data_IF_008343283578
#
_entry.id   IF_008343283578
#
_cell.length_a   1.000
_cell.length_b   1.000
_cell.length_c   1.000
_cell.angle_alpha   90.00
_cell.angle_beta   90.00
_cell.angle_gamma   90.00
#
_symmetry.space_group_name_H-M   'P 1'
#
loop_
_entity.id
_entity.type
_entity.pdbx_description
1 polymer ?
#
# COMPACT_ATOMS: atom_id res chain seq x y z
N UNK A 1 -14.68 15.94 14.84
CA UNK A 1 -15.23 16.12 14.10
C UNK A 1 -16.11 15.06 13.88
N UNK A 2 -17.60 14.86 13.54
CA UNK A 2 -18.65 13.86 13.63
C UNK A 2 -17.74 12.96 11.45
N UNK A 3 -17.92 12.40 11.61
CA UNK A 3 -17.41 11.56 9.89
C UNK A 3 -18.85 11.75 9.41
N UNK A 4 -19.00 12.19 8.27
CA UNK A 4 -20.72 12.22 7.27
C UNK A 4 -20.39 10.74 6.78
N UNK A 5 -21.68 10.28 6.97
CA UNK A 5 -22.19 9.03 6.17
C UNK A 5 -21.16 8.90 4.58
N UNK A 6 -20.45 7.98 4.67
CA UNK A 6 -19.49 7.94 3.08
C UNK A 6 -20.56 7.54 1.95
N UNK A 7 -21.81 7.35 2.16
CA UNK A 7 -23.07 6.81 1.41
C UNK A 7 -22.39 4.94 1.72
N UNK A 8 -23.78 4.18 0.94
CA UNK A 8 -24.11 2.95 1.11
C UNK A 8 -22.90 2.36 0.35
N UNK A 9 -22.08 1.76 0.74
CA UNK A 9 -20.95 1.00 -0.10
C UNK A 9 -21.72 0.26 -1.09
N UNK A 10 -21.01 -0.15 -2.11
CA UNK A 10 -21.17 -0.91 -3.37
C UNK A 10 -21.40 -2.01 -3.06
N UNK A 11 -22.54 -2.75 -3.35
CA UNK A 11 -22.99 -3.73 -3.17
C UNK A 11 -22.53 -4.81 -4.07
N UNK A 12 -22.48 -6.12 -3.55
CA UNK A 12 -21.58 -7.17 -4.21
C UNK A 12 -22.05 -7.10 -5.68
N UNK A 13 -23.58 -7.38 -5.99
CA UNK A 13 -24.27 -7.30 -7.06
C UNK A 13 -23.42 -6.20 -8.68
N UNK A 14 -23.60 -4.83 -7.49
CA UNK A 14 -22.73 -4.08 -8.10
C UNK A 14 -21.76 -4.45 -8.30
N UNK A 15 -20.53 -4.67 -7.33
CA UNK A 15 -19.05 -4.43 -8.05
C UNK A 15 -19.52 -5.41 -9.23
N UNK A 16 -20.66 -6.80 -9.14
CA UNK A 16 -19.85 -7.97 -10.13
C UNK A 16 -20.69 -7.35 -11.77
N UNK A 17 -21.79 -6.09 -11.36
CA UNK A 17 -22.35 -5.72 -12.61
C UNK A 17 -20.77 -4.50 -13.51
N UNK A 18 -20.01 -4.14 -12.58
CA UNK A 18 -18.91 -3.32 -12.99
C UNK A 18 -17.84 -4.44 -13.48
N UNK A 19 -17.58 -5.36 -12.60
CA UNK A 19 -16.41 -6.67 -12.96
C UNK A 19 -17.28 -7.11 -14.75
N UNK A 20 -18.20 -7.03 -15.09
CA UNK A 20 -18.81 -7.66 -16.32
C UNK A 20 -18.65 -6.66 -17.55
N UNK A 21 -18.35 -5.23 -16.80
CA UNK A 21 -17.70 -4.27 -18.22
C UNK A 21 -15.92 -4.34 -17.96
N UNK A 22 -15.48 -4.45 -17.21
CA UNK A 22 -13.95 -4.51 -17.60
C UNK A 22 -13.43 -6.10 -17.60
N UNK A 23 -14.26 -6.91 -17.46
CA UNK A 23 -13.99 -8.39 -18.27
C UNK A 23 -14.08 -8.15 -19.91
N UNK A 24 -14.82 -7.36 -20.31
CA UNK A 24 -15.21 -7.70 -21.72
C UNK A 24 -13.31 -6.95 -22.51
N UNK A 25 -12.73 -5.85 -21.55
CA UNK A 25 -11.63 -5.09 -22.52
C UNK A 25 -10.24 -6.05 -21.58
N UNK A 26 -10.50 -6.43 -20.08
CA UNK A 26 -9.19 -7.28 -19.34
C UNK A 26 -8.45 -7.87 -20.31
N UNK A 27 -7.37 -7.59 -20.78
CA UNK A 27 -6.15 -8.94 -21.28
C UNK A 27 -4.85 -9.06 -19.34
N UNK A 28 -5.41 -10.61 -19.42
CA UNK A 28 -4.11 -10.34 -18.12
C UNK A 28 -2.63 -10.29 -19.15
N UNK A 29 -2.04 -9.70 -17.92
CA UNK A 29 -0.56 -9.49 -18.21
C UNK A 29 0.28 -11.08 -18.35
N UNK A 30 1.07 -11.39 -19.61
CA UNK A 30 1.45 -12.55 -19.09
C UNK A 30 2.04 -13.39 -18.28
N UNK A 31 2.37 -14.59 -17.77
CA UNK A 31 3.05 -14.91 -16.87
C UNK A 31 4.14 -15.14 -17.14
N UNK A 32 5.42 -14.91 -16.28
CA UNK A 32 6.88 -15.20 -16.05
C UNK A 32 7.37 -15.97 -17.22
N UNK A 33 6.78 -17.26 -17.18
CA UNK A 33 7.07 -18.36 -18.49
C UNK A 33 6.56 -18.20 -19.61
N UNK A 34 5.49 -17.04 -19.75
CA UNK A 34 4.97 -16.76 -21.15
C UNK A 34 5.37 -15.56 -21.49
N UNK A 35 6.29 -14.68 -21.46
CA UNK A 35 6.91 -13.52 -21.62
C UNK A 35 8.12 -14.09 -22.67
N UNK A 36 8.29 -13.54 -23.92
CA UNK A 36 9.34 -13.75 -24.93
C UNK A 36 10.70 -14.02 -24.41
N UNK A 37 11.70 -14.71 -24.68
CA UNK A 37 13.20 -14.68 -24.51
C UNK A 37 13.71 -13.53 -24.60
N UNK A 38 14.73 -12.88 -23.94
CA UNK A 38 15.40 -11.70 -23.93
C UNK A 38 14.20 -10.98 -23.52
N UNK A 39 13.07 -10.79 -23.39
CA UNK A 39 12.14 -9.39 -22.67
C UNK A 39 12.41 -9.21 -21.88
N UNK A 40 12.25 -7.61 -21.42
CA UNK A 40 12.92 -7.15 -20.08
C UNK A 40 12.58 -7.45 -18.92
N UNK A 41 13.20 -7.93 -17.78
CA UNK A 41 12.72 -8.73 -16.56
C UNK A 41 13.04 -7.68 -15.63
N UNK A 42 11.88 -7.46 -14.81
CA UNK A 42 12.22 -6.33 -13.73
C UNK A 42 13.22 -6.43 -12.72
N UNK A 43 13.81 -5.32 -12.62
CA UNK A 43 14.57 -5.19 -11.67
C UNK A 43 15.22 -3.93 -10.43
N UNK A 44 13.34 -3.66 -10.72
CA UNK A 44 13.56 -2.88 -9.44
C UNK A 44 11.75 -3.67 -8.36
N UNK A 45 12.01 -3.56 -7.02
CA UNK A 45 10.98 -4.23 -6.34
C UNK A 45 10.50 -2.77 -5.61
N UNK A 46 9.11 -2.75 -5.56
CA UNK A 46 8.71 -1.43 -4.82
C UNK A 46 8.01 -1.99 -3.70
N UNK A 47 8.26 -1.10 -2.64
CA UNK A 47 7.63 -1.55 -1.31
C UNK A 47 6.77 -0.09 -0.98
N UNK A 48 5.21 -0.57 -0.99
CA UNK A 48 4.43 0.38 -0.59
C UNK A 48 3.56 -0.12 0.17
N UNK A 49 2.26 1.28 0.73
CA UNK A 49 1.04 0.33 1.13
C UNK A 49 0.35 0.06 0.41
N UNK A 50 -1.40 -0.30 1.08
CA UNK A 50 -2.41 -1.50 -0.25
C UNK A 50 -3.54 -0.43 0.17
N UNK A 51 -4.15 -0.94 -1.73
CA UNK A 51 -5.09 -0.40 -2.27
C UNK A 51 -6.36 0.97 -1.91
N UNK A 52 -7.53 1.52 -2.35
CA UNK A 52 -7.10 1.56 -3.82
C UNK A 52 -7.08 3.36 -4.30
N UNK A 53 -5.83 3.83 -4.01
CA UNK A 53 -5.56 5.70 -4.78
C UNK A 53 -4.20 5.75 -5.03
N UNK A 54 -3.15 5.51 -3.65
CA UNK A 54 -2.06 6.09 -4.01
C UNK A 54 -0.95 4.91 -4.80
N UNK A 55 -0.89 4.95 -6.18
CA UNK A 55 -0.55 3.90 -7.04
C UNK A 55 0.66 3.90 -7.07
N UNK A 56 1.73 2.95 -6.68
CA UNK A 56 3.29 2.86 -6.28
C UNK A 56 3.43 3.30 -7.78
N UNK A 57 2.87 3.02 -8.78
CA UNK A 57 2.80 2.86 -10.18
C UNK A 57 2.47 3.90 -10.78
N UNK A 58 1.52 4.21 -10.89
CA UNK A 58 1.35 5.91 -11.56
C UNK A 58 2.06 6.84 -11.26
N UNK A 59 2.57 7.51 -10.25
CA UNK A 59 3.71 8.21 -9.59
C UNK A 59 5.18 7.90 -9.96
N UNK A 60 5.24 6.75 -10.48
CA UNK A 60 6.55 5.98 -10.99
C UNK A 60 6.48 6.19 -12.72
N UNK A 61 5.09 6.47 -13.11
CA UNK A 61 4.80 5.93 -14.74
C UNK A 61 4.58 4.91 -14.97
N UNK A 62 3.80 3.80 -14.30
CA UNK A 62 3.40 2.30 -14.38
C UNK A 62 1.90 2.52 -13.69
N UNK A 63 0.92 1.35 -13.87
CA UNK A 63 -0.69 1.08 -13.03
C UNK A 63 -0.83 0.38 -12.10
N UNK A 64 -2.03 0.66 -11.08
CA UNK A 64 -2.10 -0.22 -9.91
C UNK A 64 -1.60 -0.13 -8.43
N UNK A 65 -1.89 0.16 -7.41
CA UNK A 65 -2.80 1.46 -6.70
C UNK A 65 -3.13 2.18 -5.11
N UNK A 66 -2.65 1.94 -3.93
CA UNK A 66 -2.96 2.53 -2.79
C UNK A 66 -1.96 2.70 -1.16
N UNK A 67 -2.41 3.46 -0.10
CA UNK A 67 -2.42 3.45 1.37
C UNK A 67 -3.63 4.31 1.75
N UNK A 68 -4.42 3.53 3.15
CA UNK A 68 -5.36 4.49 3.82
C UNK A 68 -5.40 5.05 5.03
N UNK A 69 -3.57 4.33 5.20
CA UNK A 69 -3.06 4.33 7.12
C UNK A 69 -3.13 5.76 7.28
N UNK A 70 -3.28 7.07 6.84
CA UNK A 70 -2.40 8.53 7.76
C UNK A 70 -3.71 8.45 7.99
N UNK A 71 -4.53 8.11 8.76
CA UNK A 71 -5.80 8.42 9.10
C UNK A 71 -6.31 8.04 10.42
N UNK A 72 -5.45 7.00 10.97
CA UNK A 72 -5.60 5.62 11.85
C UNK A 72 -4.19 5.98 12.83
N UNK A 73 -4.74 5.46 14.35
CA UNK A 73 -3.92 5.79 14.97
C UNK A 73 -4.29 4.26 15.97
N UNK A 74 -2.97 3.73 16.52
CA UNK A 74 -3.18 2.56 17.27
C UNK A 74 -4.37 2.35 18.18
N UNK A 75 -4.23 3.05 18.75
CA UNK A 75 -5.39 3.55 19.75
C UNK A 75 -6.71 3.56 19.50
N UNK A 76 -6.50 4.52 18.32
CA UNK A 76 -7.98 4.05 17.43
C UNK A 76 -8.74 2.98 16.58
N UNK A 77 -7.35 2.39 16.03
CA UNK A 77 -7.83 1.00 15.74
C UNK A 77 -8.06 0.38 17.12
N UNK A 78 -7.84 -0.18 17.93
CA UNK A 78 -7.81 -0.91 18.96
C UNK A 78 -9.01 -0.32 19.71
N UNK A 79 -9.70 0.99 20.02
CA UNK A 79 -10.88 1.40 20.63
C UNK A 79 -11.74 0.87 19.72
N UNK A 80 -12.04 0.89 18.35
CA UNK A 80 -12.53 0.72 17.49
C UNK A 80 -13.17 -0.65 17.34
N UNK A 81 -12.29 -1.86 17.87
CA UNK A 81 -12.05 -3.40 17.69
C UNK A 81 -13.09 -3.60 19.25
N UNK A 82 -12.37 -2.93 20.39
CA UNK A 82 -13.33 -3.00 20.99
C UNK A 82 -14.54 -2.52 21.21
N UNK A 83 -14.71 -1.48 21.04
CA UNK A 83 -16.07 -0.68 20.81
C UNK A 83 -17.57 -1.49 19.99
N UNK A 84 -16.89 -2.58 19.17
CA UNK A 84 -17.48 -3.42 18.10
C UNK A 84 -17.27 -4.75 18.13
N UNK A 85 -16.95 -4.96 19.71
CA UNK A 85 -16.46 -6.62 20.25
C UNK A 85 -15.92 -7.58 19.41
N UNK A 86 -15.12 -6.89 18.19
CA UNK A 86 -14.29 -7.38 17.06
C UNK A 86 -13.07 -8.54 17.79
N UNK A 87 -12.68 -9.14 18.66
CA UNK A 87 -12.03 -9.86 19.49
C UNK A 87 -12.64 -10.06 20.85
N UNK A 88 -11.74 -10.74 21.75
CA UNK A 88 -11.21 -10.70 23.01
C UNK A 88 -10.15 -9.12 23.61
N UNK A 89 -10.68 -8.34 24.60
CA UNK A 89 -9.67 -7.26 24.89
C UNK A 89 -8.31 -7.56 24.86
N UNK A 90 -7.71 -8.88 25.47
CA UNK A 90 -5.96 -9.59 25.23
C UNK A 90 -5.80 -9.63 23.74
N UNK A 91 -6.40 -9.97 22.88
CA UNK A 91 -6.69 -10.52 21.55
C UNK A 91 -6.04 -8.66 20.60
N UNK A 92 -7.06 -7.89 20.98
CA UNK A 92 -7.07 -6.54 20.43
C UNK A 92 -5.92 -5.96 21.07
N UNK A 93 -5.41 -6.09 22.04
CA UNK A 93 -4.29 -5.34 22.67
C UNK A 93 -2.65 -5.93 21.91
N UNK A 94 -2.85 -7.24 21.77
CA UNK A 94 -1.13 -7.93 21.35
C UNK A 94 -1.46 -7.46 19.52
N UNK A 95 -2.57 -6.60 19.21
CA UNK A 95 -2.44 -6.23 17.69
C UNK A 95 -1.69 -4.48 17.66
N UNK A 96 -0.43 -4.95 17.15
CA UNK A 96 0.63 -3.99 17.04
C UNK A 96 0.40 -3.66 15.44
N UNK A 97 -0.05 -2.07 15.49
CA UNK A 97 -0.45 -1.55 14.17
C UNK A 97 0.42 -0.45 14.07
N UNK A 98 1.70 -0.88 12.93
CA UNK A 98 2.35 0.55 12.82
C UNK A 98 1.76 1.91 11.95
N UNK A 99 1.42 2.70 12.40
CA UNK A 99 0.73 3.85 12.52
C UNK A 99 0.93 4.87 13.26
N UNK A 100 0.98 6.05 12.59
CA UNK A 100 1.57 7.18 13.40
C UNK A 100 1.73 8.70 12.16
N UNK A 101 2.10 9.82 13.01
CA UNK A 101 1.96 10.94 11.90
C UNK A 101 3.84 10.92 11.48
N UNK A 102 4.80 10.64 11.94
CA UNK A 102 5.95 10.78 11.53
C UNK A 102 6.30 9.56 10.63
N UNK A 103 5.59 10.04 9.10
CA UNK A 103 5.88 9.69 7.73
C UNK A 103 7.59 10.10 7.05
N UNK A 104 7.97 10.68 7.73
CA UNK A 104 9.59 10.83 7.02
C UNK A 104 9.98 9.83 7.74
N UNK A 105 9.92 10.07 8.79
CA UNK A 105 10.90 8.40 10.22
C UNK A 105 10.40 7.22 9.72
N UNK A 106 9.13 6.79 9.80
CA UNK A 106 8.78 5.28 9.15
C UNK A 106 9.59 5.28 7.19
N UNK A 107 10.09 6.43 6.92
CA UNK A 107 10.44 6.08 5.10
C UNK A 107 12.17 5.74 5.66
N UNK A 108 12.46 6.55 6.73
CA UNK A 108 13.92 6.22 6.93
C UNK A 108 14.04 4.98 7.30
N UNK A 109 13.62 4.53 8.38
CA UNK A 109 13.26 3.58 8.84
C UNK A 109 13.46 2.45 8.26
N UNK A 110 12.36 2.34 7.30
CA UNK A 110 12.26 1.17 6.39
C UNK A 110 13.67 1.04 5.67
N UNK A 111 13.78 2.10 4.92
CA UNK A 111 15.53 2.75 4.19
C UNK A 111 16.46 1.57 5.27
N UNK A 112 16.54 1.66 6.16
CA UNK A 112 17.29 1.37 7.33
C UNK A 112 17.41 -0.21 7.19
N UNK A 113 16.34 -0.22 7.32
CA UNK A 113 16.04 -2.14 7.57
C UNK A 113 16.11 -3.08 6.44
N UNK A 114 16.11 -2.32 5.03
CA UNK A 114 16.55 -2.88 4.18
C UNK A 114 18.02 -2.72 3.93
N UNK A 115 18.58 -1.93 4.05
CA UNK A 115 20.24 -1.62 4.15
C UNK A 115 20.92 -2.75 5.49
N UNK A 116 20.06 -2.62 6.50
CA UNK A 116 20.40 -3.67 7.34
C UNK A 116 20.38 -5.32 7.04
N UNK A 117 19.53 -5.55 6.62
CA UNK A 117 19.17 -6.84 6.04
C UNK A 117 20.05 -7.43 5.31
N UNK A 118 20.20 -8.69 5.96
CA UNK A 118 21.70 -9.81 4.63
C UNK A 118 21.01 -10.91 4.39
N UNK A 119 19.78 -10.52 4.21
CA UNK A 119 19.33 -11.21 3.14
C UNK A 119 18.73 -10.41 2.05
N UNK A 120 19.47 -9.24 1.72
CA UNK A 120 19.48 -8.24 0.67
C UNK A 120 20.87 -8.22 0.23
N UNK A 121 20.53 -8.09 -1.26
CA UNK A 121 22.18 -7.97 -1.65
C UNK A 121 22.65 -6.18 -1.46
N UNK A 122 24.11 -6.13 -1.65
CA UNK A 122 24.72 -5.22 -1.17
C UNK A 122 24.20 -4.02 -2.43
N UNK A 123 24.36 -4.44 -3.55
CA UNK A 123 24.14 -3.98 -4.82
C UNK A 123 22.53 -3.03 -5.23
N UNK A 124 21.50 -3.99 -4.07
CA UNK A 124 20.53 -3.34 -3.97
C UNK A 124 20.65 -2.62 -2.90
N UNK A 125 20.99 -2.62 -1.54
CA UNK A 125 21.15 -2.04 -0.44
C UNK A 125 21.51 -0.74 -0.96
N UNK A 126 22.40 -0.55 -1.61
CA UNK A 126 23.27 0.97 -2.24
C UNK A 126 21.97 1.96 -3.09
N UNK A 127 21.60 1.19 -3.97
CA UNK A 127 19.96 1.91 -4.64
C UNK A 127 18.68 2.00 -3.64
N UNK A 128 18.66 1.74 -2.51
CA UNK A 128 17.68 2.03 -2.02
C UNK A 128 16.93 3.48 -1.32
N UNK A 129 15.94 3.72 -2.69
CA UNK A 129 15.66 5.25 -1.97
C UNK A 129 14.22 5.40 -0.89
N UNK A 130 14.26 6.23 -0.28
CA UNK A 130 12.83 6.40 0.70
C UNK A 130 11.72 7.32 -0.03
N UNK A 131 10.80 7.27 -0.73
CA UNK A 131 9.90 7.86 -1.07
C UNK A 131 8.84 8.41 -0.41
N UNK A 132 8.20 9.41 -0.42
CA UNK A 132 6.78 10.52 0.03
C UNK A 132 6.27 10.70 -1.09
N UNK A 133 4.91 10.39 -1.51
CA UNK A 133 4.02 10.88 -2.27
C UNK A 133 3.17 11.45 -1.83
N UNK A 134 2.73 13.13 -1.74
CA UNK A 134 2.04 13.61 -1.61
C UNK A 134 0.30 13.49 -1.86
N UNK A 135 -0.52 12.73 -1.92
CA UNK A 135 -2.30 12.31 -2.07
C UNK A 135 -2.59 13.90 -2.94
N UNK A 136 -2.49 14.88 -2.28
CA UNK A 136 -3.14 16.49 -2.69
C UNK A 136 -2.63 17.30 -3.85
N UNK A 137 -1.21 16.81 -4.04
CA UNK A 137 -0.56 17.32 -5.22
C UNK A 137 -0.15 16.91 -6.20
N UNK A 138 0.09 15.55 -5.68
CA UNK A 138 0.54 14.11 -6.96
C UNK A 138 2.52 14.47 -6.71
N UNK A 139 3.24 15.12 -5.68
CA UNK A 139 4.13 15.15 -5.68
C UNK A 139 4.96 14.20 -5.20
N UNK A 140 5.96 13.64 -5.77
CA UNK A 140 6.87 12.54 -5.27
C UNK A 140 7.80 13.27 -4.76
N UNK A 141 8.47 12.73 -3.38
CA UNK A 141 9.92 13.87 -2.51
C UNK A 141 10.72 12.45 -2.08
N UNK A 142 11.94 12.91 -2.41
CA UNK A 142 12.66 11.77 -2.22
C UNK A 142 13.43 12.44 -0.04
N UNK A 143 13.41 10.75 0.84
CA UNK A 143 13.66 11.40 2.17
C UNK A 143 15.27 10.74 2.16
N UNK A 144 16.09 12.20 2.70
CA UNK A 144 17.28 11.53 3.25
C UNK A 144 17.50 10.68 4.23
#
# INVERSE_FOLDING_TARGET
MAFEDPGMAASAAELLNRNENAAKVHRPEPLLKERPAGSPKPKTFIFCCFDPRVDPTTFLGLNPWDCGALHMTEEGIKGYLKDRHLGSEEQIEELVFEVGNQLQQRVRDNVKLIKDSPFVREELKARTKGLIYDIKTGVLTEVK
#
